data_IF_031464030068
#
_entry.id   IF_031464030068
#
_cell.length_a   1.000
_cell.length_b   1.000
_cell.length_c   1.000
_cell.angle_alpha   90.00
_cell.angle_beta   90.00
_cell.angle_gamma   90.00
#
_symmetry.space_group_name_H-M   'P 1'
#
loop_
_entity.id
_entity.type
_entity.pdbx_description
1 polymer ?
#
# COMPACT_ATOMS: atom_id res chain seq x y z
N UNK A 1 -15.00 46.60 -13.04
CA UNK A 1 -13.76 46.75 -13.48
C UNK A 1 -13.01 46.55 -14.85
N UNK A 2 -12.34 47.27 -15.84
CA UNK A 2 -11.76 47.39 -16.42
C UNK A 2 -11.21 45.80 -17.42
N UNK A 3 -11.16 45.47 -18.65
CA UNK A 3 -10.88 46.08 -19.78
C UNK A 3 -9.48 45.21 -20.39
N UNK A 4 -8.70 44.92 -21.09
CA UNK A 4 -8.88 44.95 -22.57
C UNK A 4 -8.04 44.10 -23.40
N UNK A 5 -8.74 43.75 -24.55
CA UNK A 5 -7.83 44.10 -25.56
C UNK A 5 -9.41 43.72 -26.94
N UNK A 6 -9.71 44.32 -27.54
CA UNK A 6 -9.07 45.18 -28.63
C UNK A 6 -8.93 44.62 -30.25
N UNK A 7 -9.87 44.70 -31.12
CA UNK A 7 -9.46 44.36 -32.43
C UNK A 7 -9.01 45.10 -33.36
N UNK A 8 -8.46 45.15 -34.05
CA UNK A 8 -7.50 46.11 -35.18
C UNK A 8 -8.02 45.29 -36.87
N UNK A 9 -8.53 45.48 -37.52
CA UNK A 9 -8.30 45.12 -38.88
C UNK A 9 -8.62 45.99 -40.08
N UNK A 10 -7.15 45.80 -40.83
CA UNK A 10 -6.70 46.33 -42.00
C UNK A 10 -5.52 45.94 -42.42
N UNK A 11 -5.67 45.66 -44.08
CA UNK A 11 -5.91 46.22 -45.48
C UNK A 11 -5.76 45.54 -46.59
N UNK A 12 -6.70 45.85 -47.51
CA UNK A 12 -6.16 44.82 -48.92
C UNK A 12 -5.50 45.79 -49.47
N UNK A 13 -4.74 45.67 -50.74
CA UNK A 13 -4.28 46.02 -51.94
C UNK A 13 -3.81 44.89 -52.91
N UNK A 14 -4.05 45.04 -54.18
CA UNK A 14 -3.71 44.62 -55.25
C UNK A 14 -3.24 45.20 -56.23
N UNK A 15 -1.61 44.79 -56.75
CA UNK A 15 -1.40 44.95 -58.19
C UNK A 15 -0.72 44.02 -58.73
N UNK A 16 -1.04 44.28 -59.95
CA UNK A 16 -0.06 42.96 -60.99
C UNK A 16 0.66 44.03 -61.67
N UNK A 17 2.26 43.32 -62.30
CA UNK A 17 3.10 43.52 -63.22
C UNK A 17 3.36 42.17 -64.06
N UNK A 18 2.87 42.18 -65.36
CA UNK A 18 3.35 41.07 -65.75
C UNK A 18 4.12 41.99 -67.38
N UNK A 19 5.60 40.76 -67.72
CA UNK A 19 5.84 40.92 -69.30
C UNK A 19 7.57 40.58 -69.39
N UNK A 20 7.94 39.73 -69.75
CA UNK A 20 9.04 39.40 -70.53
C UNK A 20 10.57 40.18 -69.80
N UNK A 21 11.45 38.96 -69.89
CA UNK A 21 11.89 37.67 -70.36
C UNK A 21 12.70 37.82 -70.98
N UNK A 22 13.83 36.71 -71.05
CA UNK A 22 14.81 36.60 -72.14
C UNK A 22 15.46 35.31 -71.17
N UNK A 23 15.48 33.98 -71.57
CA UNK A 23 16.59 32.63 -72.53
C UNK A 23 17.76 32.69 -70.84
N UNK A 24 17.95 31.51 -70.46
CA UNK A 24 17.86 30.30 -71.54
C UNK A 24 17.85 28.83 -70.16
N UNK A 25 17.33 27.67 -71.63
CA UNK A 25 17.61 27.00 -72.21
C UNK A 25 16.32 26.16 -72.63
N UNK A 26 16.50 25.04 -73.37
CA UNK A 26 16.07 23.39 -73.70
C UNK A 26 16.63 22.39 -73.86
N UNK A 27 16.92 21.04 -73.51
CA UNK A 27 16.64 20.03 -74.08
C UNK A 27 16.72 18.56 -73.41
N UNK A 28 15.68 17.54 -73.57
CA UNK A 28 15.18 16.21 -73.20
C UNK A 28 15.65 15.51 -73.69
N UNK A 29 15.22 14.03 -73.00
CA UNK A 29 14.86 12.85 -73.52
C UNK A 29 16.07 11.01 -73.63
N UNK A 30 15.77 10.09 -72.16
CA UNK A 30 15.55 8.87 -72.58
C UNK A 30 16.91 7.79 -72.73
N UNK A 31 16.44 6.82 -72.54
CA UNK A 31 17.02 5.80 -72.16
C UNK A 31 17.79 4.81 -72.69
N UNK A 32 19.33 3.61 -72.44
CA UNK A 32 19.09 2.63 -71.17
C UNK A 32 20.32 2.27 -70.61
N UNK A 33 20.43 1.63 -69.29
CA UNK A 33 20.71 0.86 -68.84
C UNK A 33 22.04 1.27 -67.71
N UNK A 34 23.16 0.49 -66.94
CA UNK A 34 22.66 -0.09 -65.87
C UNK A 34 23.57 -0.17 -65.10
N UNK A 35 23.18 -0.71 -63.28
CA UNK A 35 24.54 -1.40 -62.62
C UNK A 35 25.05 0.41 -61.92
N UNK A 36 25.18 0.74 -60.83
CA UNK A 36 25.07 0.19 -59.29
C UNK A 36 24.38 0.69 -58.36
N UNK A 37 23.82 0.51 -57.41
CA UNK A 37 23.38 0.46 -56.02
C UNK A 37 23.49 2.29 -55.51
N UNK A 38 22.12 2.47 -55.53
CA UNK A 38 21.66 3.40 -54.26
C UNK A 38 21.32 1.96 -53.26
N UNK A 39 21.74 1.66 -52.27
CA UNK A 39 20.66 1.34 -51.27
C UNK A 39 19.45 2.44 -50.44
N UNK A 40 18.47 1.94 -50.73
CA UNK A 40 17.31 2.74 -49.98
C UNK A 40 17.90 2.81 -48.14
N UNK A 41 18.32 3.26 -47.63
CA UNK A 41 18.45 3.43 -46.43
C UNK A 41 16.99 3.86 -46.10
N UNK A 42 15.99 2.49 -45.45
CA UNK A 42 14.73 2.58 -44.64
C UNK A 42 15.65 3.05 -43.09
N UNK A 43 15.47 4.37 -42.64
CA UNK A 43 15.91 4.83 -41.56
C UNK A 43 15.32 3.73 -40.28
N UNK A 44 15.99 3.05 -39.46
CA UNK A 44 15.42 2.14 -38.41
C UNK A 44 15.02 3.61 -37.19
N UNK A 45 13.62 3.76 -37.40
CA UNK A 45 12.74 4.34 -36.28
C UNK A 45 13.56 3.82 -34.88
N UNK A 46 14.42 4.33 -34.30
CA UNK A 46 14.76 3.87 -32.74
C UNK A 46 13.48 3.32 -32.01
N UNK A 47 13.78 2.06 -31.54
CA UNK A 47 12.12 1.38 -30.47
C UNK A 47 12.31 2.32 -29.55
N UNK A 48 11.18 3.08 -29.34
CA UNK A 48 11.60 3.77 -27.73
C UNK A 48 11.24 3.12 -26.54
N UNK A 49 12.02 2.59 -25.94
CA UNK A 49 11.63 1.86 -24.69
C UNK A 49 10.45 2.17 -23.56
N UNK A 50 10.01 1.52 -23.30
CA UNK A 50 8.78 1.45 -22.66
C UNK A 50 9.11 1.82 -21.28
N UNK A 51 8.25 3.06 -20.97
CA UNK A 51 8.85 3.78 -19.31
C UNK A 51 7.60 3.42 -18.53
N UNK A 52 8.42 3.23 -17.11
CA UNK A 52 7.08 3.49 -16.30
C UNK A 52 6.05 3.95 -16.10
N UNK A 53 5.77 5.23 -16.47
CA UNK A 53 4.61 6.36 -17.16
C UNK A 53 4.29 5.93 -17.72
N UNK A 54 4.59 5.41 -19.15
CA UNK A 54 3.65 4.76 -20.39
C UNK A 54 3.10 3.16 -19.92
N UNK A 55 3.66 2.33 -19.58
CA UNK A 55 2.96 0.93 -18.68
C UNK A 55 1.74 1.25 -18.07
N UNK A 56 1.85 2.28 -16.75
CA UNK A 56 0.81 3.36 -15.89
C UNK A 56 -0.48 3.45 -17.61
N UNK A 57 0.16 4.55 -17.74
CA UNK A 57 -0.88 4.93 -18.95
C UNK A 57 -1.34 4.24 -20.09
N UNK A 58 -0.68 3.10 -20.29
CA UNK A 58 -1.52 1.76 -20.73
C UNK A 58 -2.73 1.46 -19.79
N UNK A 59 -2.28 0.88 -19.02
CA UNK A 59 -2.91 -0.26 -17.87
C UNK A 59 -4.67 0.92 -18.01
N UNK A 60 -4.22 2.02 -17.39
CA UNK A 60 -5.33 3.21 -16.92
C UNK A 60 -6.28 3.59 -17.80
N UNK A 61 -6.09 3.75 -19.40
CA UNK A 61 -6.59 3.35 -20.31
C UNK A 61 -7.25 2.39 -21.18
N UNK A 62 -6.37 1.33 -20.81
CA UNK A 62 -7.12 -0.15 -20.81
C UNK A 62 -8.52 -0.26 -20.04
N UNK A 63 -7.95 0.26 -18.71
CA UNK A 63 -9.52 -0.01 -18.06
C UNK A 63 -10.36 1.00 -17.88
N UNK A 64 -10.13 2.08 -18.77
CA UNK A 64 -11.15 3.14 -19.03
C UNK A 64 -12.34 2.42 -20.15
N UNK A 65 -11.47 1.95 -21.56
CA UNK A 65 -12.12 1.54 -22.51
C UNK A 65 -13.12 0.39 -21.97
N UNK A 66 -12.54 -0.36 -20.80
CA UNK A 66 -13.30 -1.58 -20.72
C UNK A 66 -14.18 -1.40 -19.30
N UNK A 67 -14.22 -0.41 -18.99
CA UNK A 67 -15.13 -0.14 -17.65
C UNK A 67 -16.03 0.99 -17.66
N UNK A 68 -15.36 1.70 -18.00
CA UNK A 68 -15.83 3.08 -18.07
C UNK A 68 -16.69 3.81 -19.22
N UNK A 69 -17.54 2.56 -19.73
CA UNK A 69 -18.60 3.23 -20.73
C UNK A 69 -19.83 3.72 -20.09
N UNK A 70 -20.77 4.45 -21.50
CA UNK A 70 -21.88 5.23 -21.24
C UNK A 70 -23.21 4.24 -20.76
N UNK A 71 -23.65 4.14 -19.40
CA UNK A 71 -24.76 2.96 -19.25
C UNK A 71 -26.00 3.51 -18.86
N UNK A 72 -27.15 2.42 -18.81
CA UNK A 72 -28.56 2.74 -18.26
C UNK A 72 -28.30 2.04 -16.78
N UNK A 73 -28.73 2.91 -15.63
CA UNK A 73 -27.90 1.98 -14.19
C UNK A 73 -29.26 1.47 -13.76
N UNK A 74 -30.27 1.23 -14.76
CA UNK A 74 -31.68 0.48 -14.14
C UNK A 74 -31.79 -1.05 -15.00
N UNK A 75 -30.84 -1.24 -15.92
CA UNK A 75 -30.64 -1.84 -16.76
C UNK A 75 -29.78 -2.54 -17.20
N UNK A 76 -28.49 -2.04 -16.28
CA UNK A 76 -27.31 -2.73 -16.67
C UNK A 76 -26.92 -2.35 -18.50
N UNK A 77 -27.70 -2.12 -19.19
CA UNK A 77 -27.36 -2.02 -21.05
C UNK A 77 -26.30 -0.71 -20.96
N UNK A 78 -25.47 -1.14 -22.02
CA UNK A 78 -24.06 -0.39 -22.10
C UNK A 78 -24.69 0.94 -23.40
N UNK A 79 -24.32 1.83 -23.54
CA UNK A 79 -25.11 2.89 -24.60
C UNK A 79 -24.23 3.16 -25.42
N UNK A 80 -22.84 3.05 -25.24
CA UNK A 80 -21.72 3.33 -26.36
C UNK A 80 -21.41 1.95 -27.48
N UNK A 81 -22.00 1.33 -27.41
CA UNK A 81 -21.89 0.01 -27.54
C UNK A 81 -22.90 -1.44 -27.72
N UNK A 82 -22.94 -1.94 -28.63
CA UNK A 82 -24.27 -2.93 -28.84
C UNK A 82 -23.72 -4.32 -29.14
N UNK A 83 -22.49 -4.33 -29.53
CA UNK A 83 -21.69 -5.93 -29.82
C UNK A 83 -20.58 -5.88 -28.66
N UNK A 84 -20.36 -7.30 -28.60
CA UNK A 84 -18.87 -7.25 -27.86
C UNK A 84 -18.00 -7.44 -28.65
N UNK A 85 -18.26 -7.75 -30.13
CA UNK A 85 -17.41 -7.84 -31.16
C UNK A 85 -16.49 -5.97 -31.22
N UNK A 86 -17.46 -4.92 -31.27
CA UNK A 86 -17.32 -3.81 -31.48
C UNK A 86 -16.48 -3.18 -30.26
N UNK A 87 -16.84 -3.53 -28.73
CA UNK A 87 -16.26 -3.10 -27.97
C UNK A 87 -14.50 -3.87 -27.96
N UNK A 88 -14.68 -5.35 -28.27
CA UNK A 88 -13.36 -5.75 -28.25
C UNK A 88 -12.57 -5.27 -29.07
N UNK A 89 -12.56 -5.05 -30.07
CA UNK A 89 -11.94 -4.23 -31.64
C UNK A 89 -11.82 -2.81 -30.75
N UNK A 90 -12.54 -1.79 -29.76
CA UNK A 90 -12.17 -0.76 -29.23
C UNK A 90 -11.19 -1.01 -28.57
N UNK A 91 -11.30 -1.83 -27.52
CA UNK A 91 -10.23 -2.16 -26.63
C UNK A 91 -8.86 -2.50 -27.15
N UNK A 92 -8.66 -3.42 -28.47
CA UNK A 92 -7.54 -4.00 -28.70
C UNK A 92 -6.81 -2.80 -29.42
N UNK A 93 -7.15 -1.83 -29.45
CA UNK A 93 -6.19 -0.37 -30.07
C UNK A 93 -5.14 0.10 -28.49
N UNK A 94 -5.42 -0.79 -27.98
CA UNK A 94 -4.41 -0.47 -26.38
C UNK A 94 -3.86 -2.07 -25.79
N UNK A 95 -4.52 -2.98 -26.15
CA UNK A 95 -4.06 -4.43 -25.80
C UNK A 95 -4.27 -5.48 -26.70
N UNK A 96 -3.44 -6.70 -26.72
CA UNK A 96 -4.07 -7.64 -27.39
C UNK A 96 -4.93 -8.22 -27.71
N UNK A 97 -5.55 -8.47 -29.13
CA UNK A 97 -7.01 -8.79 -29.18
C UNK A 97 -7.59 -10.46 -27.96
N UNK A 98 -6.70 -11.17 -27.58
CA UNK A 98 -7.07 -11.89 -26.95
C UNK A 98 -7.07 -11.50 -25.61
N UNK A 99 -6.74 -10.72 -25.37
CA UNK A 99 -6.93 -10.25 -23.71
C UNK A 99 -8.17 -9.32 -23.95
N UNK A 100 -8.56 -8.38 -24.69
CA UNK A 100 -9.73 -7.97 -24.51
C UNK A 100 -10.75 -8.80 -24.86
N UNK A 101 -10.54 -9.63 -25.75
CA UNK A 101 -11.81 -10.84 -25.52
C UNK A 101 -12.01 -11.61 -24.08
N UNK A 102 -10.70 -11.74 -23.71
CA UNK A 102 -11.04 -12.36 -22.30
C UNK A 102 -11.37 -11.37 -21.20
N UNK A 103 -11.59 -10.07 -21.07
CA UNK A 103 -12.06 -8.96 -20.28
C UNK A 103 -13.45 -9.01 -20.69
N UNK A 104 -13.99 -8.41 -22.07
CA UNK A 104 -15.07 -8.04 -22.47
C UNK A 104 -15.93 -9.75 -22.49
N UNK A 105 -15.80 -10.72 -22.43
CA UNK A 105 -16.54 -12.05 -22.51
C UNK A 105 -16.32 -12.36 -20.86
N UNK A 106 -15.93 -12.08 -20.01
CA UNK A 106 -15.69 -12.04 -18.52
C UNK A 106 -16.75 -10.74 -17.87
N UNK A 107 -16.98 -9.58 -18.32
CA UNK A 107 -17.69 -8.47 -17.58
C UNK A 107 -18.56 -8.22 -18.42
N UNK A 108 -19.15 -8.84 -19.65
CA UNK A 108 -20.20 -8.36 -20.51
C UNK A 108 -20.95 -9.40 -20.83
N UNK A 109 -22.40 -9.43 -21.21
CA UNK A 109 -23.23 -10.04 -21.71
C UNK A 109 -23.55 -9.65 -22.75
N UNK A 110 -24.01 -10.28 -24.06
CA UNK A 110 -24.82 -9.57 -25.21
C UNK A 110 -26.16 -10.62 -25.48
N UNK A 111 -27.29 -9.65 -25.20
CA UNK A 111 -28.38 -10.47 -25.78
C UNK A 111 -29.84 -9.61 -26.27
N UNK A 112 -30.14 -10.27 -27.48
CA UNK A 112 -31.19 -9.38 -27.99
C UNK A 112 -30.15 -8.39 -28.88
N UNK A 113 -29.14 -8.10 -29.10
CA UNK A 113 -27.89 -7.42 -30.13
C UNK A 113 -28.45 -5.91 -29.16
N UNK A 114 -28.24 -6.35 -27.66
CA UNK A 114 -27.70 -5.23 -26.98
C UNK A 114 -26.38 -5.70 -25.79
N UNK A 115 -25.52 -4.88 -25.61
CA UNK A 115 -24.59 -5.32 -24.74
C UNK A 115 -25.28 -4.84 -22.94
N UNK A 116 -24.72 -5.80 -22.60
CA UNK A 116 -25.08 -5.51 -20.32
C UNK A 116 -23.82 -5.76 -20.00
N UNK A 117 -23.48 -4.67 -18.86
CA UNK A 117 -22.53 -5.39 -17.85
C UNK A 117 -22.71 -6.15 -16.83
N UNK A 118 -22.20 -7.11 -16.91
CA UNK A 118 -22.32 -7.95 -15.93
C UNK A 118 -21.89 -7.84 -13.83
N UNK A 119 -22.79 -7.50 -13.02
CA UNK A 119 -22.63 -7.08 -11.99
C UNK A 119 -21.77 -7.88 -11.33
N UNK A 120 -20.36 -7.62 -10.55
CA UNK A 120 -19.76 -8.25 -9.87
C UNK A 120 -18.26 -7.69 -9.58
N UNK A 121 -17.22 -8.08 -8.47
CA UNK A 121 -15.93 -7.17 -8.05
C UNK A 121 -15.16 -7.06 -9.38
N UNK A 122 -14.55 -5.74 -9.07
CA UNK A 122 -13.42 -5.49 -10.30
C UNK A 122 -12.06 -6.16 -10.18
N UNK A 123 -11.50 -5.90 -11.91
CA UNK A 123 -10.54 -6.69 -11.84
C UNK A 123 -9.43 -5.54 -10.69
N UNK A 124 -8.48 -6.34 -10.11
CA UNK A 124 -7.26 -5.69 -9.57
C UNK A 124 -6.63 -5.26 -10.67
N UNK A 125 -5.84 -3.59 -10.30
CA UNK A 125 -5.41 -2.53 -10.92
C UNK A 125 -4.00 -2.74 -10.54
N UNK A 126 -2.89 -1.79 -11.23
CA UNK A 126 -1.65 -1.25 -10.23
C UNK A 126 -1.97 -0.43 -9.37
N UNK A 127 -1.66 -0.85 -8.20
CA UNK A 127 -1.71 0.02 -6.63
C UNK A 127 -0.81 0.61 -6.88
N UNK A 128 -1.59 2.21 -6.33
CA UNK A 128 -0.50 3.43 -5.99
C UNK A 128 0.27 3.70 -5.18
N UNK A 129 -0.07 2.49 -4.23
CA UNK A 129 1.04 2.74 -2.78
C UNK A 129 2.19 2.08 -2.80
N UNK A 130 2.05 0.79 -3.34
CA UNK A 130 3.02 -0.63 -3.60
C UNK A 130 3.69 -0.33 -4.68
N UNK A 131 5.21 -0.59 -4.72
CA UNK A 131 6.30 -0.64 -5.64
C UNK A 131 5.89 -1.75 -6.63
N UNK A 132 6.24 -1.16 -7.83
CA UNK A 132 6.06 -2.39 -8.98
C UNK A 132 8.00 -2.00 -9.89
N UNK A 133 8.13 -2.93 -10.26
CA UNK A 133 8.99 -3.53 -11.39
C UNK A 133 8.56 -3.18 -12.51
N UNK A 134 9.54 -2.32 -13.65
CA UNK A 134 9.21 -2.55 -15.12
C UNK A 134 10.68 -3.28 -15.82
N UNK A 135 10.44 -4.47 -16.11
CA UNK A 135 11.69 -5.16 -16.66
C UNK A 135 11.64 -5.70 -17.93
N UNK A 136 12.29 -4.73 -18.72
CA UNK A 136 12.82 -5.29 -20.46
C UNK A 136 12.82 -7.11 -20.42
N UNK A 137 12.22 -7.27 -20.96
CA UNK A 137 12.15 -9.23 -21.20
C UNK A 137 13.47 -9.02 -22.57
N UNK A 138 12.58 -8.19 -23.66
CA UNK A 138 13.71 -8.17 -24.65
C UNK A 138 13.30 -6.47 -25.61
N UNK A 139 13.79 -6.46 -26.61
CA UNK A 139 13.36 -4.90 -27.64
C UNK A 139 12.07 -4.77 -27.25
N UNK A 140 11.12 -5.79 -27.86
CA UNK A 140 9.69 -5.63 -28.27
C UNK A 140 9.08 -6.09 -27.13
N UNK A 141 9.35 -6.56 -25.79
CA UNK A 141 8.61 -7.13 -24.77
C UNK A 141 8.99 -6.26 -23.51
N UNK A 142 8.09 -5.44 -22.68
CA UNK A 142 8.27 -5.63 -21.32
C UNK A 142 7.31 -6.18 -20.08
N UNK A 143 7.87 -6.37 -19.24
CA UNK A 143 6.94 -7.34 -17.75
C UNK A 143 6.95 -6.31 -16.36
N UNK A 144 5.85 -5.98 -16.24
CA UNK A 144 5.48 -5.18 -14.90
C UNK A 144 5.23 -6.26 -13.78
N UNK A 145 5.83 -5.90 -12.79
CA UNK A 145 5.86 -6.85 -11.45
C UNK A 145 5.21 -6.15 -10.57
N UNK A 146 4.22 -6.05 -9.67
CA UNK A 146 3.69 -5.72 -8.52
C UNK A 146 3.31 -7.02 -7.50
N UNK A 147 3.71 -6.63 -5.91
CA UNK A 147 3.37 -7.20 -5.65
C UNK A 147 2.46 -6.12 -4.85
N UNK A 148 0.97 -6.91 -3.82
CA UNK A 148 0.47 -5.95 -3.69
C UNK A 148 -1.14 -6.31 -2.53
N UNK A 149 -1.52 -6.09 -2.19
CA UNK A 149 -2.35 -7.12 -1.39
C UNK A 149 -3.83 -5.92 -1.34
N UNK A 150 -5.45 -6.44 -1.75
CA UNK A 150 -6.44 -5.45 -1.37
C UNK A 150 -7.60 -6.54 -0.42
N UNK A 151 -8.60 -6.09 0.35
CA UNK A 151 -9.48 -6.34 0.75
C UNK A 151 -10.34 -7.76 0.64
N UNK A 152 -9.84 -7.68 -0.99
CA UNK A 152 -11.30 -8.57 -1.69
C UNK A 152 -10.25 -10.02 -1.89
N UNK A 153 -9.05 -10.00 -2.32
CA UNK A 153 -8.35 -10.45 -3.16
C UNK A 153 -6.81 -10.99 -2.24
N UNK A 154 -6.86 -10.36 -0.86
CA UNK A 154 -6.03 -10.76 -0.17
C UNK A 154 -4.35 -10.42 -0.95
N UNK A 155 -3.42 -11.02 -0.56
CA UNK A 155 -2.12 -10.61 -0.86
C UNK A 155 -1.46 -11.30 -2.63
N UNK A 156 -1.60 -10.32 -3.24
CA UNK A 156 -1.34 -10.92 -4.73
C UNK A 156 -0.14 -10.80 -5.42
N UNK A 157 0.35 -11.05 -6.30
CA UNK A 157 1.49 -10.97 -7.41
C UNK A 157 0.91 -10.36 -8.91
N UNK A 158 0.47 -9.31 -9.26
CA UNK A 158 0.51 -8.90 -10.69
C UNK A 158 1.91 -8.63 -11.01
N UNK A 159 1.15 -9.62 -12.86
CA UNK A 159 2.50 -9.74 -13.82
C UNK A 159 1.53 -9.11 -14.96
N UNK A 160 2.08 -8.03 -15.53
CA UNK A 160 1.31 -7.67 -16.56
C UNK A 160 2.68 -7.23 -17.82
N UNK A 161 2.53 -8.31 -18.74
CA UNK A 161 3.19 -7.73 -20.17
C UNK A 161 2.97 -7.18 -21.19
N UNK A 162 3.90 -6.05 -21.81
CA UNK A 162 3.94 -5.41 -22.35
C UNK A 162 3.87 -5.73 -23.51
N UNK A 163 4.14 -5.59 -24.85
CA UNK A 163 4.53 -5.70 -26.52
C UNK A 163 4.54 -4.42 -27.16
N UNK A 164 5.83 -4.40 -27.94
CA UNK A 164 5.45 -3.63 -29.34
C UNK A 164 4.42 -4.04 -30.27
N UNK A 165 3.32 -3.72 -30.55
CA UNK A 165 2.36 -4.22 -31.82
C UNK A 165 1.73 -3.48 -32.43
N UNK A 166 1.52 -3.04 -33.53
CA UNK A 166 0.66 -2.35 -34.51
C UNK A 166 1.65 -1.13 -34.62
N UNK A 167 3.03 -0.73 -34.37
CA UNK A 167 3.92 0.20 -34.39
C UNK A 167 3.08 0.59 -32.69
N UNK A 168 3.29 0.27 -31.87
CA UNK A 168 2.60 0.88 -30.51
C UNK A 168 3.07 -0.33 -29.12
N UNK A 169 2.77 0.24 -28.03
CA UNK A 169 2.85 -0.35 -27.12
C UNK A 169 1.85 -0.83 -26.41
N UNK A 170 1.46 -2.10 -26.58
CA UNK A 170 0.41 -2.84 -26.01
C UNK A 170 0.07 -3.50 -24.80
N UNK A 171 -0.87 -3.84 -23.93
CA UNK A 171 -1.18 -4.62 -23.13
C UNK A 171 -1.27 -5.77 -23.33
N UNK A 172 -0.28 -6.88 -23.52
CA UNK A 172 -0.25 -8.38 -24.14
C UNK A 172 -1.25 -9.22 -23.37
N UNK A 173 -0.46 -9.48 -22.19
CA UNK A 173 -1.43 -10.64 -21.17
C UNK A 173 -1.36 -10.13 -19.74
N UNK A 174 -2.17 -10.14 -18.69
CA UNK A 174 -2.05 -10.19 -17.79
C UNK A 174 -2.36 -11.24 -16.72
N UNK A 175 -2.27 -11.23 -15.41
CA UNK A 175 -2.04 -12.78 -14.57
C UNK A 175 -2.04 -11.62 -13.42
N UNK A 176 -2.83 -12.42 -12.46
CA UNK A 176 -3.05 -11.75 -10.89
C UNK A 176 -2.72 -13.15 -10.49
N UNK A 177 -1.79 -13.55 -9.81
CA UNK A 177 -1.45 -14.60 -9.08
C UNK A 177 -1.57 -14.68 -7.51
N UNK A 178 -2.99 -15.20 -7.09
CA UNK A 178 -3.26 -15.19 -5.68
C UNK A 178 -1.53 -15.55 -4.79
N UNK A 179 -1.17 -14.50 -4.14
CA UNK A 179 0.20 -15.47 -3.28
C UNK A 179 -0.65 -15.80 -2.12
N UNK A 180 -0.94 -17.35 -2.48
CA UNK A 180 -0.73 -18.25 -0.79
C UNK A 180 0.56 -17.83 -0.31
N UNK A 181 0.76 -16.99 0.31
CA UNK A 181 1.58 -16.99 1.43
C UNK A 181 2.15 -18.38 1.76
N UNK A 182 3.33 -18.54 1.28
CA UNK A 182 4.13 -20.03 1.08
C UNK A 182 4.09 -20.90 3.53
N UNK A 183 2.90 -21.75 3.08
CA UNK A 183 2.40 -21.70 4.32
C UNK A 183 3.38 -22.42 4.97
N UNK A 184 4.58 -23.11 4.41
CA UNK A 184 5.04 -24.13 4.86
C UNK A 184 6.62 -23.74 5.03
N UNK A 185 7.03 -22.41 5.54
CA UNK A 185 8.45 -21.89 5.53
C UNK A 185 8.26 -20.13 6.13
N UNK A 186 7.44 -19.82 5.79
CA UNK A 186 7.21 -18.73 6.52
C UNK A 186 5.66 -18.47 7.60
N UNK A 187 4.68 -18.90 7.00
CA UNK A 187 3.67 -19.10 8.19
C UNK A 187 3.65 -20.18 9.35
N UNK A 188 4.38 -21.40 9.18
CA UNK A 188 5.67 -22.20 10.04
C UNK A 188 5.79 -21.76 11.08
N UNK A 189 6.46 -20.43 10.84
CA UNK A 189 7.65 -19.40 11.69
C UNK A 189 7.09 -18.52 12.69
N UNK A 190 5.86 -17.79 12.04
CA UNK A 190 4.97 -17.19 12.05
C UNK A 190 3.52 -17.52 13.07
N UNK A 191 3.04 -18.46 12.32
CA UNK A 191 2.07 -19.18 13.45
C UNK A 191 2.83 -20.08 15.09
N UNK A 192 4.21 -20.53 14.82
CA UNK A 192 5.20 -20.46 15.49
C UNK A 192 5.23 -20.01 16.69
N UNK A 193 5.48 -18.21 15.88
CA UNK A 193 6.18 -16.91 16.59
C UNK A 193 4.72 -16.33 17.51
N UNK A 194 3.60 -16.38 16.74
CA UNK A 194 2.39 -16.21 17.12
C UNK A 194 1.82 -17.19 18.18
N UNK A 195 1.53 -18.48 18.27
CA UNK A 195 1.78 -19.35 19.41
C UNK A 195 2.60 -19.15 20.39
N UNK A 196 4.12 -18.85 20.25
CA UNK A 196 5.15 -18.50 21.13
C UNK A 196 5.19 -17.50 22.05
N UNK A 197 4.89 -16.52 21.00
CA UNK A 197 4.73 -15.07 21.79
C UNK A 197 3.17 -14.75 22.28
N UNK A 198 1.89 -15.60 22.27
CA UNK A 198 1.15 -16.28 22.56
C UNK A 198 1.07 -16.65 23.86
N UNK A 199 2.16 -17.72 24.05
CA UNK A 199 2.23 -18.24 24.93
C UNK A 199 3.70 -17.85 26.53
N UNK A 200 4.22 -16.85 25.91
CA UNK A 200 5.19 -16.03 26.99
C UNK A 200 4.42 -14.82 27.00
N UNK A 201 3.53 -14.41 26.48
CA UNK A 201 2.52 -13.30 26.85
C UNK A 201 1.33 -13.55 28.01
N UNK A 202 0.92 -14.94 27.42
CA UNK A 202 0.10 -15.44 28.56
C UNK A 202 0.69 -15.52 30.11
N UNK A 203 2.20 -15.84 29.55
CA UNK A 203 2.35 -15.83 30.98
C UNK A 203 3.31 -14.69 32.16
N UNK A 204 3.60 -13.71 31.13
CA UNK A 204 4.12 -12.48 31.57
C UNK A 204 2.94 -11.49 31.65
N UNK A 205 1.62 -11.62 31.34
CA UNK A 205 0.29 -10.78 31.54
C UNK A 205 -0.35 -11.71 32.77
N UNK A 206 0.25 -12.83 32.93
CA UNK A 206 -0.48 -13.68 34.57
C UNK A 206 0.58 -13.59 35.36
N UNK A 207 1.77 -12.87 35.54
CA UNK A 207 2.70 -12.88 36.06
C UNK A 207 2.52 -11.15 36.70
N UNK A 208 2.75 -10.66 35.96
CA UNK A 208 1.88 -8.83 36.27
C UNK A 208 0.54 -8.75 36.99
N UNK A 209 -0.63 -10.04 36.47
CA UNK A 209 -2.01 -9.77 37.37
C UNK A 209 -1.45 -10.28 38.55
N UNK A 210 -0.37 -10.72 39.13
CA UNK A 210 0.05 -11.50 40.77
C UNK A 210 1.14 -10.51 41.19
N UNK A 211 1.91 -9.38 40.43
CA UNK A 211 2.95 -8.91 41.18
C UNK A 211 4.14 -10.24 41.37
N UNK A 212 4.16 -10.74 40.51
CA UNK A 212 5.37 -11.54 40.46
C UNK A 212 6.66 -11.10 39.83
N UNK A 213 7.15 -10.07 40.35
CA UNK A 213 8.68 -9.36 39.85
C UNK A 213 9.55 -10.97 39.86
N UNK A 214 9.53 -11.74 40.18
CA UNK A 214 10.82 -12.80 39.66
C UNK A 214 9.82 -13.37 38.63
N UNK A 215 8.95 -14.07 38.97
CA UNK A 215 8.53 -14.65 37.11
C UNK A 215 8.41 -13.51 36.24
N UNK A 216 8.47 -12.18 36.02
CA UNK A 216 8.27 -11.17 35.01
C UNK A 216 10.21 -11.08 34.59
N UNK A 217 11.32 -11.04 35.59
CA UNK A 217 12.20 -11.29 35.62
C UNK A 217 13.35 -12.08 34.46
N UNK A 218 12.76 -13.57 34.70
CA UNK A 218 12.62 -14.21 33.41
C UNK A 218 12.48 -13.87 31.97
N UNK A 219 11.91 -13.65 31.76
CA UNK A 219 11.35 -12.85 30.36
C UNK A 219 12.12 -11.76 29.80
N UNK A 220 12.53 -10.71 30.97
CA UNK A 220 13.34 -9.25 30.82
C UNK A 220 14.36 -9.83 29.52
N UNK A 221 14.70 -8.71 28.81
CA UNK A 221 15.68 -8.49 27.86
C UNK A 221 16.93 -8.63 28.65
N UNK A 222 17.97 -9.27 28.67
CA UNK A 222 19.20 -9.30 29.68
C UNK A 222 20.21 -7.83 29.27
N UNK A 223 20.02 -7.48 28.44
CA UNK A 223 20.95 -6.30 28.08
C UNK A 223 20.26 -5.11 27.53
N UNK A 224 18.85 -5.01 27.21
CA UNK A 224 18.03 -3.64 27.10
C UNK A 224 17.15 -3.48 28.26
N UNK A 225 16.79 -4.20 29.16
CA UNK A 225 15.92 -4.01 29.86
C UNK A 225 14.16 -4.00 29.89
N UNK A 226 13.19 -3.77 30.75
CA UNK A 226 12.30 -3.35 30.11
C UNK A 226 11.63 -2.02 30.23
N UNK A 227 11.41 -1.02 29.40
CA UNK A 227 10.85 0.25 29.27
C UNK A 227 9.62 0.25 29.75
N UNK A 228 9.06 1.51 30.59
CA UNK A 228 7.71 1.50 30.70
C UNK A 228 7.31 2.71 30.09
N UNK A 229 6.64 3.04 29.50
CA UNK A 229 5.83 4.18 28.86
C UNK A 229 4.33 4.43 29.44
N UNK A 230 4.34 5.79 30.02
CA UNK A 230 2.87 5.29 30.52
C UNK A 230 1.50 5.89 29.77
N UNK A 231 1.83 6.08 28.23
CA UNK A 231 1.34 6.21 27.18
C UNK A 231 1.95 6.14 25.97
N UNK A 232 1.10 6.16 24.08
CA UNK A 232 1.74 5.70 23.50
C UNK A 232 3.24 6.21 23.24
N UNK A 233 3.64 6.87 23.33
CA UNK A 233 4.67 7.81 22.70
C UNK A 233 6.05 7.21 23.06
N UNK A 234 6.97 6.35 22.75
CA UNK A 234 8.07 5.73 23.06
C UNK A 234 9.55 6.57 23.45
N UNK A 235 9.78 7.05 25.24
CA UNK A 235 10.53 8.26 24.48
C UNK A 235 11.95 7.28 25.34
N UNK A 236 13.10 7.00 24.79
CA UNK A 236 14.58 6.51 24.80
C UNK A 236 15.11 6.73 25.84
N UNK A 237 15.18 8.44 25.90
CA UNK A 237 15.88 9.19 26.82
C UNK A 237 14.98 9.52 28.09
N UNK A 238 13.67 9.45 28.12
CA UNK A 238 13.12 9.63 29.30
C UNK A 238 12.01 8.59 30.07
N UNK A 239 11.84 7.55 29.59
CA UNK A 239 11.00 6.59 29.93
C UNK A 239 11.93 5.67 30.95
N UNK A 240 11.63 5.04 31.96
CA UNK A 240 11.83 4.41 33.12
C UNK A 240 12.25 2.92 32.10
N UNK A 241 13.85 2.47 32.68
CA UNK A 241 14.02 1.21 32.49
C UNK A 241 14.54 0.24 33.19
N UNK A 242 14.34 -0.81 33.34
CA UNK A 242 14.28 -1.69 34.68
C UNK A 242 15.05 -2.67 33.58
N UNK A 243 16.38 -3.35 34.42
CA UNK A 243 17.10 -5.29 34.11
C UNK A 243 16.48 -5.77 35.06
N UNK A 244 17.09 -7.08 34.17
CA UNK A 244 16.55 -8.35 34.70
C UNK A 244 16.18 -8.06 36.43
N UNK A 245 17.81 -8.31 37.17
CA UNK A 245 17.46 -8.04 38.63
C UNK A 245 17.00 -7.34 39.54
N UNK A 246 16.88 -5.68 38.71
CA UNK A 246 15.71 -5.30 39.56
C UNK A 246 14.42 -5.44 39.60
N UNK A 247 13.96 -6.21 38.09
CA UNK A 247 12.64 -6.76 38.14
C UNK A 247 11.84 -7.12 39.27
N UNK A 248 12.96 -8.69 39.68
CA UNK A 248 12.93 -9.38 40.67
C UNK A 248 12.15 -8.80 42.77
N UNK A 249 12.44 -7.12 42.03
CA UNK A 249 12.41 -6.50 43.48
C UNK A 249 11.39 -5.47 43.15
N UNK A 250 10.71 -5.06 42.22
CA UNK A 250 9.97 -3.82 41.30
C UNK A 250 9.01 -3.28 41.89
N UNK A 251 8.58 -4.52 42.77
CA UNK A 251 7.12 -4.14 43.69
C UNK A 251 6.96 -3.84 44.73
N UNK A 252 8.45 -3.89 45.20
CA UNK A 252 8.98 -3.70 46.76
C UNK A 252 9.72 -2.66 46.94
N UNK A 253 10.12 -2.58 45.71
CA UNK A 253 10.61 -1.08 45.66
C UNK A 253 10.11 0.05 46.29
N UNK A 254 10.58 0.69 47.39
CA UNK A 254 10.16 2.15 47.70
C UNK A 254 10.77 3.16 47.05
N UNK A 255 11.52 3.43 45.81
CA UNK A 255 11.94 4.26 44.92
C UNK A 255 11.07 4.93 44.60
N UNK A 256 10.63 6.75 44.70
CA UNK A 256 9.64 6.89 43.70
C UNK A 256 10.85 7.90 42.19
N UNK A 257 9.94 7.33 41.28
CA UNK A 257 10.82 7.14 39.90
C UNK A 257 9.82 8.59 39.44
N UNK A 258 10.24 9.60 38.12
CA UNK A 258 9.89 10.60 37.17
C UNK A 258 9.45 9.17 35.80
N UNK A 259 7.90 9.02 36.39
CA UNK A 259 7.70 7.92 34.68
C UNK A 259 7.23 8.79 33.38
N UNK A 260 7.14 9.74 33.54
CA UNK A 260 6.38 11.28 32.64
C UNK A 260 6.05 12.24 32.95
N UNK A 261 4.63 12.46 32.33
CA UNK A 261 3.70 13.70 32.71
C UNK A 261 2.43 13.49 32.68
N UNK A 262 1.50 14.13 33.10
CA UNK A 262 0.04 13.14 32.46
C UNK A 262 -0.37 14.30 31.65
N UNK A 263 -1.47 13.43 30.71
CA UNK A 263 -1.76 13.94 29.50
C UNK A 263 -2.53 15.24 29.82
N UNK A 264 -2.98 16.28 29.16
CA UNK A 264 -3.99 17.40 29.51
C UNK A 264 -3.45 18.19 30.52
N UNK A 265 -3.07 17.79 31.85
CA UNK A 265 -2.60 18.35 32.85
C UNK A 265 -1.20 19.11 33.29
N UNK A 266 -0.08 18.66 32.46
CA UNK A 266 1.44 18.24 31.83
C UNK A 266 1.95 18.27 33.43
N UNK A 267 1.17 17.77 34.54
CA UNK A 267 1.75 17.68 35.89
C UNK A 267 2.57 15.98 35.85
N UNK A 268 3.52 16.22 36.53
CA UNK A 268 4.83 15.05 36.78
C UNK A 268 4.07 13.68 37.36
N UNK A 269 4.56 12.92 36.64
CA UNK A 269 4.02 11.15 37.09
C UNK A 269 5.01 10.96 38.20
N UNK A 270 4.88 11.49 39.35
CA UNK A 270 5.93 11.07 40.10
C UNK A 270 5.48 9.58 41.31
N UNK A 271 5.52 8.44 40.90
CA UNK A 271 5.48 7.30 41.58
C UNK A 271 6.40 6.06 42.08
N UNK A 272 6.20 5.20 43.07
CA UNK A 272 6.65 3.92 42.91
C UNK A 272 6.49 3.67 42.60
N UNK A 273 7.04 2.45 41.91
CA UNK A 273 6.86 1.27 40.54
C UNK A 273 5.86 0.50 41.35
N UNK A 274 5.32 0.18 42.35
CA UNK A 274 3.45 -0.52 43.07
C UNK A 274 2.88 0.99 42.73
N UNK A 275 2.91 1.87 43.00
CA UNK A 275 1.63 2.90 42.37
C UNK A 275 1.73 3.25 41.07
N UNK A 276 2.51 3.01 40.60
CA UNK A 276 2.61 3.04 38.92
C UNK A 276 2.21 1.52 38.47
N UNK A 277 2.05 0.48 39.05
CA UNK A 277 1.50 -0.75 38.20
C UNK A 277 -0.04 -0.26 38.10
N UNK A 278 -0.34 -0.19 40.06
CA UNK A 278 -2.03 0.41 40.03
C UNK A 278 -2.89 1.67 38.96
N UNK A 279 -1.79 2.20 38.08
CA UNK A 279 -2.33 3.53 37.55
C UNK A 279 -1.88 3.13 36.01
N UNK A 280 -1.02 2.39 35.67
CA UNK A 280 -0.43 2.58 34.02
C UNK A 280 0.10 0.83 33.36
N UNK A 281 0.19 0.08 34.81
CA UNK A 281 0.02 -1.25 34.48
C UNK A 281 -0.84 -2.23 33.85
N UNK A 282 -1.38 -2.08 34.93
CA UNK A 282 -2.89 -3.02 36.23
C UNK A 282 -3.82 -2.14 36.12
N UNK A 283 -4.14 -1.29 35.37
CA UNK A 283 -5.45 -0.43 35.83
C UNK A 283 -6.49 -0.75 35.68
N UNK A 284 -6.36 -1.94 34.92
CA UNK A 284 -7.86 -2.58 34.48
C UNK A 284 -7.37 -4.54 34.41
N UNK A 285 -8.52 -5.13 34.61
CA UNK A 285 -8.09 -6.52 34.47
C UNK A 285 -7.83 -7.06 33.16
N UNK A 286 -6.24 -6.88 32.58
CA UNK A 286 -5.84 -6.76 31.34
C UNK A 286 -6.05 -8.52 30.87
N UNK A 287 -5.45 -9.13 31.58
CA UNK A 287 -5.41 -10.81 31.91
C UNK A 287 -7.10 -11.02 31.03
N UNK A 288 -7.79 -11.09 31.58
CA UNK A 288 -9.20 -11.04 31.01
C UNK A 288 -9.71 -9.90 29.81
N UNK A 289 -9.04 -9.37 29.14
CA UNK A 289 -9.27 -8.48 28.42
C UNK A 289 -10.48 -9.06 27.26
N UNK A 290 -11.50 -8.60 26.33
CA UNK A 290 -12.09 -9.20 25.69
C UNK A 290 -11.81 -9.37 24.14
N UNK A 291 -10.54 -8.51 23.73
CA UNK A 291 -10.12 -8.23 22.96
C UNK A 291 -8.67 -7.81 22.89
N UNK A 292 -7.61 -9.16 22.51
CA UNK A 292 -6.35 -9.28 22.30
C UNK A 292 -5.45 -9.31 20.85
N UNK A 293 -5.16 -8.08 20.71
CA UNK A 293 -4.22 -8.01 19.15
C UNK A 293 -2.21 -8.74 19.49
N UNK A 294 -2.32 -9.41 18.74
CA UNK A 294 -1.09 -10.18 17.79
C UNK A 294 -0.40 -9.61 17.04
N UNK A 295 0.62 -9.20 17.02
CA UNK A 295 0.96 -8.18 16.26
C UNK A 295 0.38 -7.31 15.33
N UNK A 296 -0.80 -6.85 16.10
CA UNK A 296 -1.66 -5.55 15.40
C UNK A 296 -2.20 -4.92 16.69
N UNK A 297 -2.37 -3.47 16.12
CA UNK A 297 -3.00 -2.60 16.72
C UNK A 297 -4.63 -2.43 17.14
N UNK A 298 -5.02 -3.02 18.06
CA UNK A 298 -6.39 -2.86 17.79
C UNK A 298 -7.34 -1.27 18.30
N UNK A 299 -6.19 -0.46 19.27
CA UNK A 299 -6.49 0.65 19.71
C UNK A 299 -5.75 2.14 18.97
N UNK A 300 -6.94 2.75 18.49
CA UNK A 300 -6.25 3.94 18.24
C UNK A 300 -6.48 5.46 19.03
N UNK A 301 -5.81 6.02 19.02
CA UNK A 301 -5.70 6.84 20.05
C UNK A 301 -4.98 8.47 19.31
N UNK A 302 -5.36 9.67 20.47
CA UNK A 302 -4.67 10.93 19.69
C UNK A 302 -3.66 11.18 19.71
N UNK A 303 -2.73 10.39 20.65
CA UNK A 303 -1.05 10.39 20.84
C UNK A 303 -0.22 9.79 19.58
N UNK A 304 0.71 10.20 19.57
CA UNK A 304 1.43 9.81 18.15
C UNK A 304 2.30 8.38 18.76
N UNK A 305 1.34 7.13 18.07
CA UNK A 305 2.43 5.66 18.28
C UNK A 305 4.09 5.65 17.24
N UNK A 306 5.18 5.54 18.46
CA UNK A 306 6.75 5.03 17.19
C UNK A 306 6.96 3.65 17.80
N UNK A 307 6.29 2.67 19.07
CA UNK A 307 6.69 1.28 19.08
C UNK A 307 7.39 0.67 17.99
N UNK A 308 6.96 0.85 16.69
CA UNK A 308 7.58 0.16 15.19
C UNK A 308 8.53 0.78 14.57
N UNK A 309 8.91 1.98 14.90
CA UNK A 309 10.11 2.75 14.77
C UNK A 309 11.52 2.17 15.85
N UNK A 310 10.57 2.33 17.44
CA UNK A 310 11.76 2.31 18.45
C UNK A 310 12.29 1.28 18.40
N UNK A 311 11.45 -0.11 18.63
CA UNK A 311 11.73 -1.21 18.78
C UNK A 311 12.34 -2.10 17.69
N UNK A 312 13.26 -3.18 17.84
CA UNK A 312 13.99 -3.68 16.72
C UNK A 312 13.39 -5.19 16.20
N UNK A 313 12.21 -5.10 15.15
CA UNK A 313 11.63 -6.50 15.00
C UNK A 313 10.79 -6.92 15.93
N UNK A 314 9.75 -5.98 16.51
CA UNK A 314 9.20 -5.71 17.86
C UNK A 314 7.77 -6.69 17.52
N UNK A 315 7.36 -7.89 18.40
CA UNK A 315 6.40 -8.48 18.19
C UNK A 315 5.65 -7.40 19.67
N UNK A 316 4.07 -7.34 19.20
CA UNK A 316 3.34 -6.69 20.24
C UNK A 316 2.12 -7.07 20.63
N UNK A 317 2.13 -7.74 22.17
CA UNK A 317 0.51 -7.95 22.13
C UNK A 317 0.05 -6.84 22.93
N UNK A 318 -1.30 -6.56 22.31
CA UNK A 318 -2.33 -5.69 22.79
C UNK A 318 -3.46 -6.30 23.47
N UNK A 319 -3.65 -6.30 25.04
CA UNK A 319 -4.55 -6.61 25.67
C UNK A 319 -5.53 -4.98 25.84
N UNK A 320 -6.92 -5.43 25.12
CA UNK A 320 -8.03 -4.32 24.84
C UNK A 320 -9.49 -4.45 25.37
N UNK A 321 -9.39 -3.00 26.07
CA UNK A 321 -10.89 -2.84 26.77
C UNK A 321 -11.51 -1.85 25.72
N UNK A 322 -12.66 -1.92 24.79
CA UNK A 322 -13.07 -1.06 23.76
C UNK A 322 -14.02 0.40 24.19
N UNK A 323 -14.08 0.05 25.95
CA UNK A 323 -15.20 0.70 26.81
C UNK A 323 -15.64 0.08 28.11
N UNK A 324 -16.19 0.93 29.10
CA UNK A 324 -16.42 0.06 30.08
C UNK A 324 -18.27 0.75 30.75
N UNK A 325 -18.64 2.02 30.42
CA UNK A 325 -19.92 2.60 30.52
C UNK A 325 -20.09 2.93 29.34
N UNK A 326 -21.63 3.04 28.47
CA UNK A 326 -22.08 3.09 27.27
C UNK A 326 -22.14 4.52 27.12
N UNK A 327 -22.63 5.30 28.84
CA UNK A 327 -22.55 6.88 28.32
C UNK A 327 -21.36 7.49 28.22
N UNK A 328 -20.11 7.12 28.07
CA UNK A 328 -19.03 7.58 27.48
C UNK A 328 -18.70 7.64 26.20
N UNK A 329 -19.60 6.64 25.62
CA UNK A 329 -19.71 6.18 24.06
C UNK A 329 -18.08 5.78 23.70
N UNK A 330 -17.31 4.60 24.59
CA UNK A 330 -16.24 4.49 23.60
C UNK A 330 -14.96 5.10 24.36
N UNK A 331 -15.68 6.89 25.17
CA UNK A 331 -14.47 6.89 25.28
C UNK A 331 -13.31 6.86 26.67
N UNK A 332 -13.97 5.92 27.05
CA UNK A 332 -13.40 5.50 28.17
C UNK A 332 -12.14 4.36 28.11
N UNK A 333 -12.00 3.56 26.97
CA UNK A 333 -11.09 2.32 26.41
C UNK A 333 -9.93 2.84 27.24
N UNK A 334 -9.50 1.35 27.32
CA UNK A 334 -7.92 1.24 27.98
C UNK A 334 -7.47 0.09 26.93
N UNK A 335 -6.07 0.48 26.95
CA UNK A 335 -5.13 -1.13 26.56
C UNK A 335 -4.18 -0.68 27.57
N UNK A 336 -3.22 -2.26 27.37
CA UNK A 336 -1.74 -2.34 27.94
C UNK A 336 -1.43 -3.47 27.07
N UNK A 337 0.09 -2.22 26.34
CA UNK A 337 0.59 -3.35 25.14
C UNK A 337 2.07 -3.88 26.08
N UNK A 338 2.22 -5.52 25.59
CA UNK A 338 3.81 -6.09 25.85
C UNK A 338 4.28 -5.36 24.38
N UNK A 339 5.47 -5.56 24.84
CA UNK A 339 6.56 -5.57 23.43
C UNK A 339 7.40 -6.28 23.71
N UNK A 340 7.86 -7.03 22.90
CA UNK A 340 8.99 -8.28 22.70
C UNK A 340 10.22 -8.22 21.52
N UNK A 341 11.27 -8.78 21.64
CA UNK A 341 12.21 -8.52 20.63
C UNK A 341 12.76 -10.12 20.95
N UNK A 342 13.25 -10.37 19.52
CA UNK A 342 14.28 -11.66 19.84
C UNK A 342 15.45 -11.63 20.24
N UNK A 343 15.71 -12.47 21.93
CA UNK A 343 17.26 -12.19 21.77
C UNK A 343 17.57 -14.36 22.34
N UNK A 344 18.68 -14.45 21.41
CA UNK A 344 19.15 -15.72 21.54
C UNK A 344 18.65 -16.89 20.94
N UNK A 345 17.23 -16.53 19.53
CA UNK A 345 16.34 -17.02 19.42
C UNK A 345 15.03 -17.19 20.13
N UNK A 346 15.39 -16.91 21.50
CA UNK A 346 13.63 -16.51 22.31
C UNK A 346 13.23 -15.17 22.41
N UNK A 347 11.94 -14.79 22.40
CA UNK A 347 11.31 -13.74 22.78
C UNK A 347 11.15 -12.95 24.35
N UNK A 348 11.71 -11.74 24.28
CA UNK A 348 12.31 -10.90 25.68
C UNK A 348 11.52 -9.45 25.63
N UNK A 349 10.72 -9.58 26.70
CA UNK A 349 10.18 -8.25 26.79
C UNK A 349 10.93 -7.26 27.25
N UNK A 350 10.45 -6.06 26.13
CA UNK A 350 11.60 -5.02 26.16
C UNK A 350 11.02 -3.87 26.82
N UNK A 351 9.33 -3.90 26.73
CA UNK A 351 8.59 -2.45 26.52
C UNK A 351 7.03 -2.37 27.30
N UNK A 352 6.60 -1.99 28.00
CA UNK A 352 5.26 -2.20 28.58
C UNK A 352 5.08 -0.82 28.76
N UNK A 353 3.81 -0.77 27.53
CA UNK A 353 3.30 0.45 26.99
C UNK A 353 1.64 0.67 27.95
N UNK A 354 1.21 1.49 28.03
CA UNK A 354 0.07 1.95 28.52
C UNK A 354 -0.56 2.67 27.66
N UNK A 355 -2.03 1.87 27.17
CA UNK A 355 -2.80 3.62 26.40
C UNK A 355 -4.45 3.47 26.93
N UNK A 356 -5.04 5.14 26.98
CA UNK A 356 -6.23 4.87 26.88
C UNK A 356 -6.61 5.47 26.22
N UNK A 357 -7.84 5.96 26.49
CA UNK A 357 -8.59 7.57 25.81
C UNK A 357 -7.77 8.47 26.85
N UNK A 358 -7.43 9.89 26.26
CA UNK A 358 -6.98 10.78 26.54
C UNK A 358 -7.62 12.61 25.93
N UNK A 359 -7.72 13.33 26.23
CA UNK A 359 -8.35 14.79 25.92
C UNK A 359 -7.31 15.37 25.52
#
# INVERSE_FOLDING_TARGET
>A
MYLKKNSIFLGILFLIVVFTGCTNKKEPTETPQDVSKASEEVGQEELNELTKEQALAIEKEFFNRVLHLEMDENTYEIIDFHSKEDLMNYVSEVADRKLAESFVDSLYEEKNGKLYIIPKGGPAMIAEDFPFELNKLDEHTYELVQEAEDMLLGPYKLTIRFKYLDNTWKMSSRKVEQRMVEENTVRENDEIADQKIKEIADQVIYAISKKDGQAISEYVHPEKGVRFTPYTHVSLENDVVFGKEEMKSFFDNPNVYLWGYYDGSGEEIKLTPSEYYEQFIYSEDFMNAPEVGYNEILSSGNMLENQFEVYDDPMVVEYYFPGFNPEYEGLDWKSLRLVFEKYEGSYRLVGIIHNQWTI
#
